data_IF_087026743967
#
_entry.id   IF_087026743967
#
_cell.length_a   1.000
_cell.length_b   1.000
_cell.length_c   1.000
_cell.angle_alpha   90.00
_cell.angle_beta   90.00
_cell.angle_gamma   90.00
#
_symmetry.space_group_name_H-M   'P 1'
#
loop_
_entity.id
_entity.type
_entity.pdbx_description
1 polymer ?
#
# COMPACT_ATOMS: atom_id res chain seq x y z
N UNK A 1 1.58 -3.03 4.44
CA UNK A 1 0.83 -2.58 2.96
C UNK A 1 -0.12 -3.65 2.59
N UNK A 2 -1.29 -3.28 1.82
CA UNK A 2 -2.09 -3.70 1.98
C UNK A 2 -2.39 -4.48 0.99
N UNK A 3 -2.32 -6.01 1.95
CA UNK A 3 -2.60 -7.47 1.16
C UNK A 3 -3.67 -7.80 0.31
N UNK A 4 -3.68 -8.30 -0.51
CA UNK A 4 -5.56 -8.81 -1.00
C UNK A 4 -5.95 -9.99 -0.17
N UNK A 5 -7.01 -10.26 0.35
CA UNK A 5 -7.33 -11.08 0.60
C UNK A 5 -7.83 -12.35 -0.45
N UNK A 6 -8.15 -13.36 -0.14
CA UNK A 6 -8.50 -14.15 -0.71
C UNK A 6 -10.12 -14.32 -1.02
N UNK A 7 -10.93 -13.85 -0.33
CA UNK A 7 -12.04 -13.37 0.08
C UNK A 7 -12.50 -12.43 -0.96
N UNK A 8 -11.78 -11.26 -0.59
CA UNK A 8 -12.35 -10.57 -1.84
C UNK A 8 -11.85 -10.80 -3.44
N UNK A 9 -11.15 -11.62 -3.90
CA UNK A 9 -10.69 -12.64 -4.59
C UNK A 9 -11.88 -13.27 -5.23
N UNK A 10 -12.10 -14.02 -4.34
CA UNK A 10 -13.14 -14.76 -4.23
C UNK A 10 -14.56 -14.49 -4.82
N UNK A 11 -14.86 -13.35 -4.11
CA UNK A 11 -16.18 -12.46 -4.52
C UNK A 11 -16.02 -11.76 -6.20
N UNK A 12 -14.82 -11.35 -6.05
CA UNK A 12 -14.93 -11.01 -7.95
C UNK A 12 -15.16 -12.39 -8.90
N UNK A 13 -14.70 -13.15 -8.69
CA UNK A 13 -14.70 -14.65 -9.36
C UNK A 13 -16.39 -14.75 -9.47
N UNK A 14 -16.81 -14.79 -8.48
CA UNK A 14 -18.07 -14.76 -8.82
C UNK A 14 -18.94 -14.35 -9.38
N UNK A 15 -18.75 -12.76 -8.72
CA UNK A 15 -19.44 -11.67 -10.10
C UNK A 15 -19.40 -12.00 -10.91
N UNK A 16 -17.90 -12.36 -12.16
CA UNK A 16 -18.05 -13.01 -12.80
C UNK A 16 -18.75 -13.89 -13.39
N UNK A 17 -18.59 -15.08 -12.78
CA UNK A 17 -19.67 -16.22 -12.86
C UNK A 17 -21.39 -16.11 -13.57
N UNK A 18 -21.71 -15.02 -12.79
CA UNK A 18 -23.07 -14.06 -12.82
C UNK A 18 -23.46 -13.61 -13.78
N UNK A 19 -21.75 -12.52 -14.19
CA UNK A 19 -22.20 -12.32 -15.62
C UNK A 19 -21.32 -13.34 -17.10
N UNK A 20 -21.86 -14.50 -16.94
CA UNK A 20 -21.66 -15.48 -17.70
C UNK A 20 -19.84 -15.59 -18.41
N UNK A 21 -19.03 -14.91 -17.36
CA UNK A 21 -17.56 -15.44 -17.74
C UNK A 21 -17.39 -16.84 -17.23
N UNK A 22 -16.89 -17.51 -18.05
CA UNK A 22 -16.25 -19.41 -17.64
C UNK A 22 -15.28 -19.09 -16.96
N UNK A 23 -15.21 -19.17 -15.15
CA UNK A 23 -14.35 -19.19 -14.21
C UNK A 23 -14.10 -20.70 -13.88
N UNK A 24 -12.73 -21.12 -14.29
CA UNK A 24 -12.45 -22.68 -13.48
C UNK A 24 -13.64 -23.15 -12.18
N UNK A 25 -13.41 -24.76 -12.43
CA UNK A 25 -14.15 -25.37 -11.62
C UNK A 25 -13.83 -24.90 -10.01
N UNK A 26 -12.65 -25.16 -9.63
CA UNK A 26 -11.96 -24.56 -8.91
C UNK A 26 -11.66 -22.65 -8.35
N UNK A 27 -12.60 -22.38 -7.96
CA UNK A 27 -12.72 -20.63 -7.66
C UNK A 27 -12.14 -20.65 -6.40
N UNK A 28 -11.87 -21.30 -5.22
CA UNK A 28 -11.43 -21.20 -4.48
C UNK A 28 -9.57 -20.99 -4.53
N UNK A 29 -9.50 -22.39 -5.22
CA UNK A 29 -8.06 -22.58 -5.49
C UNK A 29 -7.28 -21.34 -6.12
N UNK A 30 -8.08 -20.99 -7.32
CA UNK A 30 -8.22 -19.64 -8.08
C UNK A 30 -7.60 -18.59 -7.82
N UNK A 31 -8.71 -18.45 -7.02
CA UNK A 31 -8.63 -16.95 -5.54
C UNK A 31 -7.25 -17.05 -4.84
N UNK A 32 -6.79 -18.07 -4.01
CA UNK A 32 -5.47 -18.04 -3.44
C UNK A 32 -4.73 -17.83 -4.23
N UNK A 33 -4.54 -18.72 -5.59
CA UNK A 33 -3.15 -18.42 -5.99
C UNK A 33 -3.46 -17.06 -7.01
N UNK A 34 -4.70 -15.92 -7.34
CA UNK A 34 -4.45 -14.70 -7.89
C UNK A 34 -3.57 -13.72 -6.63
N UNK A 35 -4.42 -14.13 -5.30
CA UNK A 35 -3.97 -13.33 -4.02
C UNK A 35 -2.71 -13.90 -3.97
N UNK A 36 -2.40 -14.51 -3.93
CA UNK A 36 -0.62 -14.88 -3.66
C UNK A 36 0.29 -14.00 -4.80
N UNK A 37 -0.35 -14.29 -6.40
CA UNK A 37 0.24 -13.41 -7.04
C UNK A 37 0.11 -12.01 -6.98
N UNK A 38 -0.49 -11.24 -6.41
CA UNK A 38 -0.65 -10.17 -6.41
C UNK A 38 0.16 -9.74 -4.85
N UNK A 39 -0.12 -10.32 -4.04
CA UNK A 39 0.98 -9.58 -2.65
C UNK A 39 2.03 -10.53 -3.01
N UNK A 40 2.74 -11.14 -3.58
CA UNK A 40 4.04 -11.49 -4.16
C UNK A 40 5.18 -10.23 -4.43
N UNK A 41 4.08 -9.57 -4.99
CA UNK A 41 4.58 -8.48 -5.78
C UNK A 41 4.72 -7.39 -4.84
N UNK A 42 3.73 -7.15 -3.20
CA UNK A 42 4.15 -6.18 -2.24
C UNK A 42 5.64 -6.11 -1.74
N UNK A 43 6.51 -7.31 -1.71
CA UNK A 43 7.71 -7.22 -1.38
C UNK A 43 8.32 -6.96 -2.82
N UNK A 44 9.64 -6.04 -1.75
CA UNK A 44 10.70 -5.54 -2.75
C UNK A 44 12.06 -5.53 -2.18
N UNK A 45 12.91 -5.32 -2.71
CA UNK A 45 14.46 -5.45 -2.09
C UNK A 45 14.91 -4.93 -0.90
N UNK A 46 15.57 -5.42 -0.12
CA UNK A 46 15.78 -4.35 1.05
C UNK A 46 16.66 -3.66 1.02
N UNK A 47 17.64 -3.52 -0.34
CA UNK A 47 18.26 -2.28 -0.66
C UNK A 47 17.70 -1.42 -1.60
N UNK A 48 16.39 -1.41 -1.88
CA UNK A 48 15.29 -0.59 -2.91
C UNK A 48 15.84 1.02 -2.44
N UNK A 49 16.29 1.84 -3.75
CA UNK A 49 16.31 3.07 -3.25
C UNK A 49 15.02 4.13 -2.95
N UNK A 50 13.81 3.07 -2.96
CA UNK A 50 12.74 3.50 -3.03
C UNK A 50 12.09 3.70 -2.08
N UNK A 51 10.98 4.57 -1.25
CA UNK A 51 10.15 4.33 -0.31
C UNK A 51 8.99 3.49 -0.76
N UNK A 52 8.67 2.37 -0.48
CA UNK A 52 7.00 1.78 -1.24
C UNK A 52 6.11 2.82 -0.52
N UNK A 53 5.48 3.21 -0.79
CA UNK A 53 4.40 3.67 -0.21
C UNK A 53 2.38 3.41 -0.41
N UNK A 54 1.73 3.45 0.24
CA UNK A 54 0.45 3.41 0.38
C UNK A 54 -0.36 4.09 1.00
N UNK A 55 -2.07 4.43 0.39
CA UNK A 55 -2.50 5.50 0.39
C UNK A 55 -4.26 4.36 0.94
N UNK A 56 -4.33 4.23 2.00
CA UNK A 56 -5.57 4.32 2.92
C UNK A 56 -6.88 4.29 2.63
N UNK A 57 -7.93 4.02 2.34
CA UNK A 57 -9.57 4.41 1.98
C UNK A 57 -9.34 5.85 1.42
N UNK A 58 -8.48 5.78 0.40
CA UNK A 58 -8.98 7.58 0.01
C UNK A 58 -10.20 7.83 -1.02
N UNK A 59 -11.07 8.96 -0.32
CA UNK A 59 -12.02 9.43 -1.12
C UNK A 59 -11.89 9.86 -2.37
N UNK A 60 -12.75 9.36 -3.66
CA UNK A 60 -12.21 10.15 -4.35
C UNK A 60 -13.80 10.18 -5.15
N UNK A 61 -13.93 11.28 -6.01
CA UNK A 61 -15.44 12.27 -6.22
C UNK A 61 -14.91 13.25 -6.88
N UNK A 62 -15.92 14.38 -7.61
CA UNK A 62 -15.40 15.60 -8.74
C UNK A 62 -14.52 16.28 -8.04
N UNK A 63 -14.01 16.60 -6.43
CA UNK A 63 -13.56 17.29 -6.23
C UNK A 63 -11.94 16.75 -5.81
N UNK A 64 -12.01 15.18 -5.58
CA UNK A 64 -10.93 14.38 -5.44
C UNK A 64 -10.45 13.38 -6.06
N UNK A 65 -9.74 13.96 -7.38
CA UNK A 65 -9.57 13.02 -8.65
C UNK A 65 -8.89 11.48 -8.40
N UNK A 66 -9.11 10.61 -8.87
CA UNK A 66 -8.59 9.15 -8.99
C UNK A 66 -6.71 9.77 -9.11
N UNK A 67 -5.86 9.11 -7.94
CA UNK A 67 -4.46 9.14 -7.88
C UNK A 67 -4.19 8.12 -7.68
N UNK A 68 -2.90 7.35 -8.19
CA UNK A 68 -2.03 6.01 -7.92
C UNK A 68 -2.26 6.12 -6.12
N UNK A 69 -2.71 5.00 -5.09
CA UNK A 69 -2.88 4.46 -3.94
C UNK A 69 -1.85 3.56 -3.46
N UNK A 70 -1.11 3.49 -4.28
CA UNK A 70 0.29 2.87 -3.94
C UNK A 70 1.31 2.73 -5.23
N UNK A 71 2.73 2.72 -5.11
CA UNK A 71 3.99 3.06 -5.75
C UNK A 71 5.32 3.16 -4.42
N UNK A 72 5.81 3.39 -5.48
CA UNK A 72 7.68 3.93 -5.10
C UNK A 72 7.98 5.25 -5.18
N UNK A 73 8.43 5.93 -4.62
CA UNK A 73 8.69 7.42 -4.40
C UNK A 73 10.04 7.72 -3.39
N UNK A 74 10.88 8.70 -4.40
CA UNK A 74 12.42 8.76 -3.01
C UNK A 74 11.99 9.68 -2.45
N UNK A 75 10.96 10.27 -2.25
CA UNK A 75 10.89 11.28 -1.59
C UNK A 75 9.29 11.69 -1.36
N UNK A 76 8.95 11.76 -0.04
CA UNK A 76 6.90 12.13 0.13
C UNK A 76 7.36 13.52 0.88
N UNK A 77 6.86 14.02 -0.04
CA UNK A 77 5.66 15.83 0.71
C UNK A 77 4.28 15.42 1.42
N UNK A 78 4.47 15.61 2.56
CA UNK A 78 3.31 15.76 2.98
C UNK A 78 2.91 16.70 3.65
N UNK A 79 1.02 17.10 3.97
CA UNK A 79 0.77 18.56 4.12
C UNK A 79 0.14 18.19 5.39
N UNK A 80 -0.46 18.16 6.39
CA UNK A 80 -1.46 18.00 6.85
C UNK A 80 -3.03 18.91 7.05
N UNK A 81 -3.58 18.34 6.93
CA UNK A 81 -5.32 18.88 6.63
C UNK A 81 -6.27 18.52 8.27
N UNK A 82 -5.20 17.64 8.90
CA UNK A 82 -6.29 16.79 9.83
C UNK A 82 -6.08 17.99 11.23
N UNK A 83 -7.18 18.14 12.01
CA UNK A 83 -6.77 18.97 13.17
C UNK A 83 -5.94 18.32 14.23
N UNK A 84 -6.57 16.99 14.06
CA UNK A 84 -5.56 16.28 15.13
C UNK A 84 -5.56 15.04 14.27
N UNK A 85 -4.18 15.05 13.60
CA UNK A 85 -3.15 14.03 13.09
C UNK A 85 -2.00 13.41 13.88
N UNK A 86 -1.45 12.29 13.00
CA UNK A 86 0.02 11.72 13.70
C UNK A 86 0.49 11.15 12.77
N UNK A 87 2.00 11.50 13.09
CA UNK A 87 2.89 10.28 11.86
C UNK A 87 3.15 9.62 13.29
N UNK A 88 3.02 8.06 12.62
CA UNK A 88 3.63 7.01 13.54
C UNK A 88 4.97 6.55 12.98
N UNK A 89 6.03 6.65 13.77
CA UNK A 89 7.18 6.36 13.14
C UNK A 89 7.46 4.65 13.47
N UNK A 90 7.87 3.48 13.00
CA UNK A 90 8.14 2.14 13.66
C UNK A 90 7.19 1.63 14.90
N UNK A 91 5.80 1.98 14.85
CA UNK A 91 4.86 1.58 15.62
C UNK A 91 4.88 2.22 17.29
N UNK A 92 6.37 2.82 17.51
CA UNK A 92 6.80 3.11 18.74
C UNK A 92 6.44 4.41 18.58
N UNK A 93 6.54 5.41 18.09
CA UNK A 93 6.55 7.09 18.22
C UNK A 93 5.50 7.52 17.73
N UNK A 94 5.18 8.38 18.20
CA UNK A 94 3.90 9.17 17.65
C UNK A 94 3.95 10.47 17.67
N UNK A 95 4.00 11.28 16.83
CA UNK A 95 4.51 12.69 16.26
C UNK A 95 2.77 13.79 16.07
N UNK A 96 2.69 14.46 16.86
CA UNK A 96 1.54 15.34 16.55
C UNK A 96 1.62 15.65 15.06
N UNK A 97 0.80 15.71 13.62
CA UNK A 97 0.43 16.38 12.60
C UNK A 97 -0.43 16.94 12.24
N UNK A 98 -0.76 18.22 13.05
CA UNK A 98 -1.84 19.18 13.43
C UNK A 98 -1.72 20.04 11.90
N UNK A 99 -2.83 20.40 11.34
CA UNK A 99 -3.26 20.92 10.53
C UNK A 99 -2.26 22.55 9.74
N UNK A 100 -1.84 22.04 8.88
CA UNK A 100 -0.81 23.30 8.35
C UNK A 100 0.84 22.39 8.50
N UNK A 101 0.70 21.48 9.61
CA UNK A 101 1.90 20.71 9.57
C UNK A 101 2.48 20.24 8.53
N UNK A 102 3.52 20.26 8.08
CA UNK A 102 4.62 19.76 6.77
C UNK A 102 5.58 18.93 7.51
N UNK A 103 5.58 17.62 6.51
CA UNK A 103 7.05 16.73 6.85
C UNK A 103 7.74 16.66 5.43
N UNK A 104 9.09 15.96 4.90
CA UNK A 104 9.21 15.57 4.12
C UNK A 104 10.07 14.34 4.19
N UNK A 105 9.90 12.81 3.60
CA UNK A 105 10.23 11.68 4.18
C UNK A 105 11.53 11.89 2.90
N UNK A 106 12.53 11.53 2.96
CA UNK A 106 13.86 10.81 2.18
C UNK A 106 14.79 10.46 2.52
N UNK A 107 15.48 9.14 1.31
CA UNK A 107 16.15 8.07 1.70
C UNK A 107 17.72 9.15 1.43
N UNK A 108 18.60 8.70 2.32
CA UNK A 108 19.60 9.25 2.31
C UNK A 108 20.83 8.35 2.25
N UNK A 109 21.77 7.78 1.26
CA UNK A 109 22.97 6.64 2.07
C UNK A 109 23.64 6.44 3.12
N UNK A 110 24.28 7.92 3.40
CA UNK A 110 24.72 7.85 4.17
C UNK A 110 24.03 7.30 5.74
N UNK A 111 22.76 7.44 5.66
CA UNK A 111 22.03 6.45 7.23
C UNK A 111 21.43 5.15 6.58
N UNK A 112 22.38 4.85 5.82
CA UNK A 112 21.99 3.38 5.49
C UNK A 112 21.85 2.55 6.87
N UNK A 113 21.75 1.56 7.15
CA UNK A 113 21.43 0.21 8.25
C UNK A 113 22.51 -0.70 7.21
N UNK A 114 24.01 -0.76 8.08
CA UNK A 114 24.69 -1.33 7.69
C UNK A 114 24.74 -3.00 7.91
N UNK A 115 24.36 -3.97 7.53
CA UNK A 115 24.38 -5.67 7.87
C UNK A 115 25.58 -6.35 7.77
N UNK A 116 26.00 -7.13 8.94
CA UNK A 116 27.09 -8.31 8.16
C UNK A 116 26.58 -8.85 7.54
N UNK A 117 26.75 -9.71 6.49
CA UNK A 117 26.38 -11.24 6.19
C UNK A 117 27.41 -12.24 7.09
N UNK A 118 26.73 -13.06 7.21
CA UNK A 118 27.75 -14.24 7.23
C UNK A 118 28.39 -15.16 6.36
#
# INVERSE_FOLDING_TARGET
>A
MNRVEEQSVSAILEAMQGMGIDVKANVRGLAEEIAKKMNDKIAFEPDHPNFAYSIREPIFNATFKRTSVRGFARRIRLKSKCSKGFLVLDGATKIPFNSGTEVLLEIFEADALRTIKL
#
